data_IF_976144883329
#
_entry.id   IF_976144883329
#
_cell.length_a   1.000
_cell.length_b   1.000
_cell.length_c   1.000
_cell.angle_alpha   90.00
_cell.angle_beta   90.00
_cell.angle_gamma   90.00
#
_symmetry.space_group_name_H-M   'P 1'
#
loop_
_entity.id
_entity.type
_entity.pdbx_description
1 polymer ?
#
# COMPACT_ATOMS: atom_id res chain seq x y z
N UNK A 1 -1.15 6.53 -38.46
CA UNK A 1 -1.82 6.57 -37.71
C UNK A 1 -1.98 5.15 -37.36
N UNK A 2 -2.33 4.48 -35.83
CA UNK A 2 -1.60 3.35 -35.35
C UNK A 2 -2.93 2.34 -35.98
N UNK A 3 -1.86 1.28 -36.26
CA UNK A 3 -2.26 -0.19 -37.00
C UNK A 3 -3.24 -0.68 -35.44
N UNK A 4 -4.66 -1.27 -36.28
CA UNK A 4 -5.66 -1.41 -35.42
C UNK A 4 -5.47 -3.35 -35.53
N UNK A 5 -4.58 -3.54 -35.91
CA UNK A 5 -4.09 -5.16 -36.24
C UNK A 5 -4.04 -6.33 -34.56
N UNK A 6 -3.64 -5.23 -33.34
CA UNK A 6 -3.09 -5.94 -32.49
C UNK A 6 -4.05 -6.10 -31.24
N UNK A 7 -5.50 -5.47 -31.79
CA UNK A 7 -6.27 -5.45 -30.98
C UNK A 7 -7.78 -6.75 -30.73
N UNK A 8 -6.80 -7.71 -32.01
CA UNK A 8 -7.77 -8.97 -32.37
C UNK A 8 -7.17 -10.11 -31.12
N UNK A 9 -8.01 -9.88 -29.92
CA UNK A 9 -8.10 -11.17 -28.92
C UNK A 9 -8.64 -12.29 -30.30
N UNK A 10 -7.66 -12.86 -30.80
CA UNK A 10 -7.77 -14.32 -31.20
C UNK A 10 -8.25 -15.51 -30.25
N UNK A 11 -8.82 -15.87 -29.93
CA UNK A 11 -9.99 -17.03 -28.97
C UNK A 11 -10.11 -17.99 -29.98
N UNK A 12 -9.44 -18.58 -30.88
CA UNK A 12 -8.97 -19.75 -32.09
C UNK A 12 -9.02 -20.82 -30.56
N UNK A 13 -9.57 -21.64 -30.22
CA UNK A 13 -9.38 -22.30 -28.98
C UNK A 13 -9.90 -22.10 -27.35
N UNK A 14 -10.25 -21.25 -27.68
CA UNK A 14 -11.14 -20.54 -26.41
C UNK A 14 -12.07 -21.85 -25.89
N UNK A 15 -12.25 -22.30 -24.90
CA UNK A 15 -13.56 -23.20 -24.66
C UNK A 15 -14.73 -21.80 -24.32
N UNK A 16 -15.85 -22.29 -23.34
CA UNK A 16 -16.57 -21.64 -22.94
C UNK A 16 -16.17 -20.27 -22.17
N UNK A 17 -16.85 -19.10 -22.64
CA UNK A 17 -16.21 -17.76 -21.82
C UNK A 17 -17.62 -17.82 -20.92
N UNK A 18 -17.09 -16.73 -20.30
CA UNK A 18 -18.19 -16.19 -18.97
C UNK A 18 -18.65 -14.77 -19.16
N UNK A 19 -19.89 -14.32 -19.05
CA UNK A 19 -19.88 -12.85 -19.12
C UNK A 19 -21.39 -12.46 -18.14
N UNK A 20 -21.69 -11.44 -17.96
CA UNK A 20 -22.63 -10.96 -17.19
C UNK A 20 -23.55 -10.12 -18.12
N UNK A 21 -24.64 -10.60 -18.40
CA UNK A 21 -25.86 -10.08 -18.91
C UNK A 21 -25.97 -8.45 -18.02
N UNK A 22 -25.80 -7.39 -19.32
CA UNK A 22 -26.62 -6.23 -18.66
C UNK A 22 -27.71 -5.87 -19.57
N UNK A 23 -28.32 -6.42 -20.09
CA UNK A 23 -29.73 -6.07 -20.70
C UNK A 23 -30.55 -7.36 -20.41
N UNK A 24 -31.91 -7.43 -20.14
CA UNK A 24 -32.75 -8.17 -20.01
C UNK A 24 -33.45 -8.84 -21.21
N UNK A 25 -33.63 -10.03 -21.86
CA UNK A 25 -34.44 -10.40 -23.09
C UNK A 25 -34.95 -11.88 -22.65
N UNK A 26 -35.86 -11.85 -23.63
CA UNK A 26 -36.93 -13.51 -23.81
C UNK A 26 -36.44 -14.35 -24.61
N UNK A 27 -36.21 -13.41 -25.61
CA UNK A 27 -35.50 -13.97 -27.04
C UNK A 27 -34.89 -12.96 -27.70
N UNK A 28 -33.71 -13.45 -28.93
CA UNK A 28 -33.00 -12.39 -29.75
C UNK A 28 -31.61 -12.29 -29.14
N UNK A 29 -31.67 -10.97 -28.85
CA UNK A 29 -29.79 -10.53 -28.49
C UNK A 29 -30.20 -9.69 -27.49
N UNK A 30 -29.13 -9.80 -26.54
CA UNK A 30 -28.99 -9.03 -25.00
C UNK A 30 -27.59 -8.01 -24.97
N UNK A 31 -27.08 -7.38 -24.59
CA UNK A 31 -25.99 -6.64 -24.41
C UNK A 31 -25.16 -7.41 -22.87
N UNK A 32 -23.74 -7.76 -23.02
CA UNK A 32 -23.38 -8.52 -21.66
C UNK A 32 -22.03 -8.34 -22.02
N UNK A 33 -21.79 -7.78 -21.04
CA UNK A 33 -20.00 -7.28 -20.13
C UNK A 33 -19.07 -8.93 -20.02
N UNK A 34 -17.96 -9.09 -21.77
CA UNK A 34 -17.58 -10.61 -22.02
C UNK A 34 -15.71 -9.82 -21.45
N UNK A 35 -14.79 -10.29 -20.46
CA UNK A 35 -13.83 -9.51 -20.17
C UNK A 35 -14.09 -8.46 -19.82
N UNK A 36 -14.86 -7.10 -19.58
CA UNK A 36 -15.34 -6.20 -19.33
C UNK A 36 -15.49 -5.19 -20.38
N UNK A 37 -15.70 -5.87 -21.46
CA UNK A 37 -16.42 -5.06 -22.84
C UNK A 37 -17.70 -5.43 -23.20
N UNK A 38 -18.22 -4.20 -23.00
CA UNK A 38 -19.79 -4.68 -23.62
C UNK A 38 -19.95 -4.93 -25.10
N UNK A 39 -20.45 -6.37 -25.02
CA UNK A 39 -20.73 -6.83 -26.92
C UNK A 39 -22.11 -6.96 -26.60
N UNK A 40 -22.67 -7.23 -28.14
CA UNK A 40 -23.97 -8.08 -28.14
C UNK A 40 -23.90 -9.80 -28.42
N UNK A 41 -24.86 -10.57 -27.50
CA UNK A 41 -24.69 -11.98 -27.20
C UNK A 41 -26.18 -11.96 -27.91
N UNK A 42 -26.22 -13.23 -28.92
CA UNK A 42 -27.64 -13.77 -29.50
C UNK A 42 -27.96 -15.03 -28.04
N UNK A 43 -29.29 -14.77 -27.72
CA UNK A 43 -29.21 -15.65 -26.78
C UNK A 43 -29.86 -16.67 -27.57
N UNK A 44 -29.89 -17.76 -27.15
CA UNK A 44 -30.91 -19.09 -27.66
C UNK A 44 -32.31 -19.11 -27.34
N UNK A 45 -33.13 -19.59 -28.55
CA UNK A 45 -34.56 -19.73 -28.13
C UNK A 45 -35.00 -20.21 -26.72
N UNK A 46 -35.59 -19.55 -26.34
CA UNK A 46 -36.48 -20.49 -24.83
C UNK A 46 -35.27 -19.81 -23.72
N UNK A 47 -34.18 -18.98 -23.89
CA UNK A 47 -33.59 -18.77 -22.65
C UNK A 47 -33.57 -17.24 -22.31
N UNK A 48 -34.97 -17.15 -21.18
CA UNK A 48 -34.75 -16.02 -20.77
C UNK A 48 -33.77 -15.71 -19.69
N UNK A 49 -32.92 -14.23 -20.29
CA UNK A 49 -31.92 -13.49 -19.40
C UNK A 49 -32.51 -12.23 -18.96
N UNK A 50 -31.69 -12.10 -17.66
CA UNK A 50 -31.82 -11.16 -16.70
C UNK A 50 -30.67 -10.28 -16.43
N UNK A 51 -31.02 -8.65 -16.40
CA UNK A 51 -29.46 -7.86 -15.57
C UNK A 51 -29.02 -8.81 -14.60
N UNK A 52 -27.83 -8.76 -14.91
CA UNK A 52 -27.06 -9.57 -13.83
C UNK A 52 -26.57 -11.09 -13.95
N UNK A 53 -27.25 -11.80 -14.67
CA UNK A 53 -27.13 -13.17 -14.65
C UNK A 53 -25.98 -13.27 -15.33
N UNK A 54 -24.98 -14.70 -14.95
CA UNK A 54 -23.77 -15.29 -15.60
C UNK A 54 -23.96 -16.43 -16.49
N UNK A 55 -23.98 -15.66 -17.65
CA UNK A 55 -23.75 -16.21 -19.03
C UNK A 55 -22.62 -17.31 -19.87
N UNK A 56 -23.05 -17.99 -20.03
CA UNK A 56 -22.30 -19.37 -20.57
C UNK A 56 -22.10 -18.87 -21.95
N UNK A 57 -20.95 -18.43 -22.55
CA UNK A 57 -21.06 -17.70 -24.03
C UNK A 57 -20.39 -18.72 -25.17
N UNK A 58 -20.68 -19.19 -26.21
CA UNK A 58 -20.02 -19.68 -26.95
C UNK A 58 -19.59 -18.69 -28.50
N UNK A 59 -18.25 -18.91 -28.79
CA UNK A 59 -17.81 -17.62 -30.03
C UNK A 59 -17.92 -18.54 -31.15
N UNK A 60 -19.03 -18.21 -32.10
CA UNK A 60 -19.40 -18.68 -33.25
C UNK A 60 -19.08 -17.56 -34.20
N UNK A 61 -17.89 -17.69 -34.84
CA UNK A 61 -17.35 -16.97 -35.62
C UNK A 61 -17.06 -15.25 -35.10
N UNK A 62 -17.85 -14.19 -35.76
CA UNK A 62 -17.56 -13.23 -34.74
C UNK A 62 -18.87 -12.38 -33.86
N UNK A 63 -19.62 -13.97 -33.50
CA UNK A 63 -21.15 -13.53 -33.23
C UNK A 63 -20.96 -14.36 -31.53
N UNK A 64 -21.09 -13.77 -30.62
CA UNK A 64 -21.04 -14.51 -29.01
C UNK A 64 -22.39 -14.92 -28.93
N UNK A 65 -22.98 -16.38 -28.64
CA UNK A 65 -24.26 -16.85 -28.37
C UNK A 65 -24.72 -17.39 -27.07
N UNK A 66 -24.89 -16.62 -26.19
CA UNK A 66 -25.65 -17.59 -24.67
C UNK A 66 -26.26 -18.59 -24.78
N UNK A 67 -25.47 -19.84 -24.79
CA UNK A 67 -26.42 -21.25 -24.34
C UNK A 67 -26.89 -21.43 -23.13
N UNK A 68 -26.91 -21.29 -22.00
CA UNK A 68 -27.13 -21.12 -20.85
C UNK A 68 -26.60 -19.72 -19.86
N UNK A 69 -27.66 -19.85 -18.98
CA UNK A 69 -27.25 -19.12 -17.28
C UNK A 69 -26.56 -19.80 -16.64
N UNK A 70 -26.05 -19.78 -15.96
CA UNK A 70 -24.56 -20.21 -14.94
C UNK A 70 -25.81 -20.40 -13.99
N UNK A 71 -26.75 -21.07 -13.38
CA UNK A 71 -27.37 -21.04 -11.89
C UNK A 71 -25.56 -20.70 -10.75
N UNK A 72 -26.25 -20.01 -9.80
CA UNK A 72 -25.52 -20.15 -8.79
C UNK A 72 -25.43 -21.79 -8.06
N UNK A 73 -24.93 -22.39 -7.55
CA UNK A 73 -24.78 -23.84 -6.79
C UNK A 73 -26.06 -23.69 -5.91
N UNK A 74 -27.41 -24.58 -5.97
CA UNK A 74 -28.28 -25.13 -4.99
C UNK A 74 -27.92 -24.48 -3.67
N UNK A 75 -28.61 -23.88 -3.41
CA UNK A 75 -28.46 -23.54 -1.80
C UNK A 75 -29.45 -24.87 -1.11
N UNK A 76 -28.48 -26.15 -0.77
CA UNK A 76 -29.48 -26.94 0.18
C UNK A 76 -29.99 -26.54 1.09
N UNK A 77 -31.10 -26.60 1.18
CA UNK A 77 -32.08 -26.04 2.47
C UNK A 77 -31.48 -26.87 3.61
N UNK A 78 -30.97 -26.53 4.65
CA UNK A 78 -31.24 -27.91 6.15
C UNK A 78 -32.47 -28.42 6.08
N UNK A 79 -32.42 -29.31 6.77
CA UNK A 79 -33.47 -30.72 6.93
C UNK A 79 -34.68 -29.97 7.48
N UNK A 80 -35.70 -30.43 7.08
CA UNK A 80 -36.81 -29.80 7.87
C UNK A 80 -36.70 -30.48 9.59
N UNK A 81 -36.54 -29.61 10.22
CA UNK A 81 -36.90 -29.71 12.02
C UNK A 81 -38.40 -31.17 12.07
N UNK A 82 -37.56 -32.12 13.33
CA UNK A 82 -39.12 -32.79 13.67
C UNK A 82 -39.70 -31.46 14.27
N UNK A 83 -41.39 -32.18 14.31
CA UNK A 83 -42.43 -31.17 14.36
C UNK A 83 -42.63 -30.93 16.23
N UNK A 84 -42.45 -29.74 16.19
CA UNK A 84 -42.70 -28.70 17.40
C UNK A 84 -43.58 -29.19 18.55
N UNK A 85 -44.00 -29.65 18.95
CA UNK A 85 -44.84 -29.86 19.77
C UNK A 85 -44.83 -28.70 21.25
N UNK A 86 -43.69 -27.87 21.06
CA UNK A 86 -43.88 -26.59 21.93
C UNK A 86 -43.75 -25.40 21.00
N UNK A 87 -44.17 -24.37 21.54
CA UNK A 87 -44.10 -23.04 20.63
C UNK A 87 -42.53 -22.48 20.26
N UNK A 88 -42.14 -21.95 19.30
CA UNK A 88 -40.96 -21.37 19.20
C UNK A 88 -39.90 -20.88 20.00
N UNK A 89 -39.01 -21.04 20.72
CA UNK A 89 -37.88 -20.11 21.35
C UNK A 89 -37.74 -19.19 20.34
N UNK A 90 -38.30 -17.81 20.87
CA UNK A 90 -38.03 -16.72 20.19
C UNK A 90 -36.65 -16.25 20.60
N UNK A 91 -35.77 -16.86 21.47
CA UNK A 91 -34.89 -16.27 22.03
C UNK A 91 -33.61 -16.34 21.71
N UNK A 92 -33.23 -17.05 20.15
CA UNK A 92 -32.08 -17.46 19.68
C UNK A 92 -31.76 -16.14 18.57
N UNK A 93 -31.02 -15.07 19.04
CA UNK A 93 -30.14 -14.39 18.19
C UNK A 93 -29.40 -14.53 17.25
N UNK A 94 -29.82 -14.15 15.41
CA UNK A 94 -28.67 -14.40 14.61
C UNK A 94 -27.46 -14.10 14.92
N UNK A 95 -26.29 -15.32 14.66
CA UNK A 95 -24.97 -15.20 15.03
C UNK A 95 -24.58 -14.07 14.34
N UNK A 96 -23.43 -13.06 15.01
CA UNK A 96 -22.80 -11.85 14.69
C UNK A 96 -22.06 -12.23 13.92
N UNK A 97 -22.21 -11.33 12.42
CA UNK A 97 -21.48 -11.78 11.22
C UNK A 97 -20.01 -11.42 11.78
N UNK A 98 -19.16 -12.35 10.87
CA UNK A 98 -17.84 -12.85 11.19
C UNK A 98 -16.78 -11.77 10.91
N UNK A 99 -16.29 -11.28 11.77
CA UNK A 99 -15.60 -10.16 11.30
C UNK A 99 -14.82 -10.33 10.02
N UNK A 100 -14.77 -9.24 9.25
CA UNK A 100 -14.16 -9.37 7.64
C UNK A 100 -12.72 -8.34 7.54
N UNK A 101 -11.31 -9.28 7.80
CA UNK A 101 -10.27 -8.65 8.27
C UNK A 101 -9.98 -7.96 6.58
N UNK A 102 -9.13 -6.53 6.21
CA UNK A 102 -8.99 -6.04 5.38
C UNK A 102 -7.39 -5.79 5.11
N UNK A 103 -6.60 -6.21 4.46
CA UNK A 103 -5.11 -5.97 4.28
C UNK A 103 -4.93 -4.93 3.43
N UNK A 104 -3.48 -4.19 3.16
CA UNK A 104 -3.33 -3.56 2.17
C UNK A 104 -1.72 -2.87 2.31
N UNK A 105 -1.28 -2.18 2.04
CA UNK A 105 0.47 -1.59 1.67
C UNK A 105 -0.40 0.05 1.20
N UNK A 106 0.72 0.70 2.25
CA UNK A 106 0.53 2.02 1.65
C UNK A 106 2.46 2.61 1.47
N UNK A 107 2.77 3.32 0.80
CA UNK A 107 3.87 3.87 0.21
C UNK A 107 3.67 4.76 0.38
N UNK A 108 4.65 5.91 0.98
CA UNK A 108 4.55 7.43 1.90
C UNK A 108 6.42 7.83 1.33
N UNK A 109 6.29 8.42 0.44
CA UNK A 109 7.41 9.33 -0.10
C UNK A 109 7.70 10.21 1.15
N UNK A 110 8.83 10.54 1.45
CA UNK A 110 8.78 12.03 2.48
C UNK A 110 8.31 13.25 1.85
N UNK A 111 7.82 14.18 2.58
CA UNK A 111 7.38 15.39 2.09
C UNK A 111 8.44 16.48 2.18
N UNK A 112 9.84 15.74 3.24
CA UNK A 112 11.24 16.61 3.38
C UNK A 112 12.26 15.84 3.28
N UNK A 113 13.31 15.79 3.52
CA UNK A 113 14.44 15.30 4.12
C UNK A 113 15.40 16.70 4.11
N UNK A 114 16.27 16.49 5.66
CA UNK A 114 16.80 17.74 5.89
C UNK A 114 17.87 17.18 6.88
N UNK A 115 19.04 18.02 6.80
CA UNK A 115 19.64 17.72 8.32
C UNK A 115 19.90 19.17 8.97
N UNK A 116 19.76 19.10 10.92
CA UNK A 116 19.88 19.93 11.44
C UNK A 116 21.05 19.70 12.14
N UNK A 117 21.86 21.11 12.34
CA UNK A 117 23.11 20.83 13.31
C UNK A 117 23.28 22.81 13.32
N UNK A 118 23.54 22.95 14.69
CA UNK A 118 24.14 23.99 15.45
C UNK A 118 23.19 25.18 15.50
N UNK A 119 22.04 25.01 15.76
CA UNK A 119 20.33 25.35 15.58
C UNK A 119 19.62 25.94 13.92
N UNK A 120 20.12 25.38 13.53
CA UNK A 120 20.02 25.66 11.91
C UNK A 120 19.61 24.50 11.15
N UNK A 121 18.65 24.04 10.19
CA UNK A 121 18.96 23.80 8.99
C UNK A 121 19.85 23.40 8.07
N UNK A 122 20.68 22.89 7.81
CA UNK A 122 21.88 23.07 6.93
C UNK A 122 21.08 23.03 5.23
N UNK A 123 21.90 24.07 4.99
CA UNK A 123 21.32 24.99 3.57
C UNK A 123 22.78 24.06 2.67
N UNK A 124 24.17 23.72 2.96
CA UNK A 124 25.07 23.95 2.59
C UNK A 124 25.05 22.12 1.87
N UNK A 125 24.04 21.47 2.20
CA UNK A 125 24.16 20.46 1.12
C UNK A 125 22.91 19.95 0.64
N UNK A 126 22.49 21.41 0.25
CA UNK A 126 21.20 21.08 -0.85
C UNK A 126 19.77 22.05 -0.09
N UNK A 127 19.32 21.83 -1.07
CA UNK A 127 17.57 22.62 -0.48
C UNK A 127 17.64 21.88 0.73
N UNK A 128 16.91 23.02 1.80
CA UNK A 128 16.49 22.43 3.08
C UNK A 128 14.96 21.38 3.11
N UNK A 129 14.47 21.43 2.25
CA UNK A 129 13.63 20.32 2.18
C UNK A 129 13.61 18.85 1.00
N UNK A 130 14.80 19.24 0.82
CA UNK A 130 15.27 18.03 -0.09
C UNK A 130 16.87 17.00 0.64
N UNK A 131 17.56 17.77 1.00
CA UNK A 131 19.01 17.77 1.37
C UNK A 131 19.08 16.22 1.80
N UNK A 132 20.19 15.44 1.91
CA UNK A 132 20.88 14.77 2.40
C UNK A 132 20.60 14.55 4.31
N UNK A 133 20.61 13.58 4.47
CA UNK A 133 21.00 13.58 6.14
C UNK A 133 21.68 12.98 6.99
N UNK A 134 22.14 13.66 7.69
CA UNK A 134 23.68 13.63 8.49
C UNK A 134 23.20 13.14 9.74
N UNK A 135 24.25 12.20 10.30
CA UNK A 135 24.48 11.45 11.88
C UNK A 135 25.96 11.83 12.14
N UNK A 136 25.50 12.17 13.58
CA UNK A 136 27.50 12.51 14.08
C UNK A 136 27.82 13.70 13.39
N UNK A 137 29.10 14.09 14.32
CA UNK A 137 29.96 15.09 13.29
C UNK A 137 31.75 14.74 13.02
N UNK A 138 32.09 15.44 12.01
CA UNK A 138 32.90 15.45 11.33
C UNK A 138 34.30 15.88 12.17
N UNK A 139 35.11 14.62 12.18
CA UNK A 139 36.59 14.98 13.32
C UNK A 139 36.69 16.45 12.96
N UNK A 140 37.39 16.85 14.23
CA UNK A 140 38.14 18.65 13.76
C UNK A 140 37.12 19.72 13.18
N UNK A 141 35.91 19.56 13.20
CA UNK A 141 35.11 20.29 12.51
C UNK A 141 34.44 21.29 13.99
N UNK A 142 34.35 22.80 13.67
CA UNK A 142 34.00 23.32 14.54
C UNK A 142 32.55 23.15 14.51
N UNK A 143 31.80 22.82 14.13
CA UNK A 143 30.48 22.63 13.87
C UNK A 143 30.00 21.20 14.83
N UNK A 144 29.17 21.47 15.65
CA UNK A 144 28.16 20.33 16.18
C UNK A 144 27.75 19.29 15.44
N UNK A 145 26.90 18.12 16.41
CA UNK A 145 26.25 16.49 15.74
C UNK A 145 25.37 17.14 14.80
N UNK A 146 24.89 16.32 13.83
CA UNK A 146 23.97 16.43 12.70
C UNK A 146 23.02 15.38 13.30
N UNK A 147 21.64 16.12 12.74
CA UNK A 147 20.79 15.28 13.14
C UNK A 147 19.85 15.22 11.52
N UNK A 148 20.17 13.95 10.49
CA UNK A 148 19.07 13.99 9.62
C UNK A 148 17.75 13.38 9.72
N UNK A 149 16.53 14.09 9.04
CA UNK A 149 15.47 13.61 9.22
C UNK A 149 14.57 13.64 8.06
N UNK A 150 13.45 12.66 7.82
CA UNK A 150 12.37 12.37 7.07
C UNK A 150 11.52 12.71 7.51
N UNK A 151 10.71 13.90 6.94
CA UNK A 151 9.14 14.40 7.72
C UNK A 151 8.42 13.49 6.58
N UNK A 152 7.15 12.40 7.04
CA UNK A 152 5.92 12.35 6.14
C UNK A 152 4.82 12.73 6.01
N UNK A 153 4.67 13.91 6.31
CA UNK A 153 3.64 14.78 6.07
C UNK A 153 1.99 14.08 6.68
N UNK A 154 1.13 14.41 5.99
CA UNK A 154 -0.39 13.48 6.51
C UNK A 154 -0.30 12.30 5.51
N UNK A 155 -0.02 12.21 4.93
CA UNK A 155 -0.60 10.91 3.87
C UNK A 155 -0.48 9.35 4.91
N UNK A 156 0.58 9.30 5.88
CA UNK A 156 0.26 7.85 7.01
C UNK A 156 -1.32 7.93 7.54
N UNK A 157 -1.26 8.87 7.92
CA UNK A 157 -3.03 9.20 8.43
C UNK A 157 -4.23 8.77 7.48
N UNK A 158 -3.85 8.27 6.34
CA UNK A 158 -5.02 7.72 5.71
C UNK A 158 -4.94 6.27 6.09
N UNK A 159 -4.74 5.91 7.10
CA UNK A 159 -4.72 4.38 7.63
C UNK A 159 -5.18 4.84 8.98
N UNK A 160 -5.43 5.44 9.18
CA UNK A 160 -6.10 6.10 10.73
C UNK A 160 -7.43 4.66 10.96
N UNK A 161 -7.59 4.73 11.76
CA UNK A 161 -7.90 3.43 12.26
C UNK A 161 -7.64 1.86 12.11
N UNK A 162 -6.44 1.77 11.36
CA UNK A 162 -5.57 0.61 10.77
C UNK A 162 -4.70 -0.03 11.97
N UNK A 163 -4.49 -1.66 11.92
CA UNK A 163 -3.18 -2.29 12.86
C UNK A 163 -2.28 -1.84 11.40
N UNK A 164 -1.30 -1.26 11.94
CA UNK A 164 0.31 -1.64 11.17
C UNK A 164 0.55 -2.99 11.80
N UNK A 165 1.01 -3.71 10.67
CA UNK A 165 1.64 -5.36 10.86
C UNK A 165 3.16 -5.32 9.73
N UNK A 166 3.80 -4.58 9.70
CA UNK A 166 4.84 -4.39 8.88
C UNK A 166 4.77 -2.84 8.81
N UNK A 167 6.38 -2.57 8.77
CA UNK A 167 6.60 -0.87 8.23
C UNK A 167 8.03 -1.32 7.89
N UNK A 168 8.71 -0.40 6.55
CA UNK A 168 10.26 -0.27 6.33
C UNK A 168 10.06 0.75 6.12
N UNK A 169 11.49 0.92 5.44
CA UNK A 169 12.07 2.68 4.62
C UNK A 169 13.06 1.94 3.72
N UNK A 170 13.02 2.95 2.82
CA UNK A 170 14.66 2.59 1.89
C UNK A 170 15.69 3.63 2.03
N UNK A 171 17.10 3.33 2.36
CA UNK A 171 18.09 3.94 2.47
C UNK A 171 18.97 3.66 1.52
N UNK A 172 20.23 4.92 1.47
CA UNK A 172 20.76 4.46 0.85
C UNK A 172 22.26 5.61 1.09
N UNK A 173 23.37 4.53 1.52
CA UNK A 173 24.32 5.23 1.94
C UNK A 173 25.27 6.09 0.74
N UNK A 174 25.60 7.47 1.01
CA UNK A 174 26.31 8.44 -0.04
C UNK A 174 27.80 8.13 0.47
N UNK A 175 29.24 8.78 -0.15
CA UNK A 175 29.92 8.84 0.16
C UNK A 175 30.10 10.18 0.96
N UNK A 176 30.76 10.29 2.41
CA UNK A 176 31.13 11.35 3.27
C UNK A 176 31.55 10.30 4.89
N UNK A 177 32.24 10.79 5.57
CA UNK A 177 32.97 10.61 6.97
C UNK A 177 33.56 9.15 6.85
N UNK A 178 32.79 7.90 7.78
CA UNK A 178 33.40 7.00 7.32
C UNK A 178 32.82 5.90 6.66
N UNK A 179 33.55 5.74 5.83
CA UNK A 179 33.66 4.63 4.35
C UNK A 179 33.71 3.20 4.79
N UNK A 180 34.02 2.59 5.84
CA UNK A 180 33.86 1.02 6.81
C UNK A 180 32.29 1.35 6.50
N UNK A 181 31.54 -0.20 6.80
CA UNK A 181 30.06 -0.56 6.81
C UNK A 181 30.09 0.14 8.64
N UNK A 182 28.54 1.32 8.59
CA UNK A 182 28.00 1.54 9.82
C UNK A 182 26.88 1.71 10.18
N UNK A 183 26.53 1.51 11.07
CA UNK A 183 25.07 1.13 11.66
C UNK A 183 24.71 2.64 11.93
N UNK A 184 23.91 3.18 11.40
CA UNK A 184 23.13 4.45 11.57
C UNK A 184 22.08 3.96 13.25
N UNK A 185 21.89 4.96 13.73
CA UNK A 185 20.89 5.16 14.71
C UNK A 185 19.99 5.73 14.65
N UNK A 186 19.03 4.60 15.10
CA UNK A 186 17.37 5.65 13.99
C UNK A 186 17.01 5.92 15.37
N UNK A 187 15.96 7.54 15.31
CA UNK A 187 15.45 8.18 16.01
C UNK A 187 13.62 8.39 15.40
N UNK A 188 12.49 8.37 16.36
CA UNK A 188 11.36 8.78 15.96
C UNK A 188 11.17 10.29 16.06
N UNK A 189 10.29 10.59 15.05
CA UNK A 189 10.32 12.57 15.46
C UNK A 189 8.83 12.99 15.61
N UNK A 190 8.54 13.37 16.63
CA UNK A 190 7.25 14.24 16.56
C UNK A 190 6.85 14.75 15.36
N UNK A 191 7.24 15.39 14.68
CA UNK A 191 6.83 16.33 13.75
C UNK A 191 6.63 16.15 12.33
N UNK A 192 5.28 16.00 11.91
CA UNK A 192 5.08 15.63 10.38
C UNK A 192 5.80 16.42 9.32
N UNK A 193 6.12 17.23 9.44
CA UNK A 193 6.64 18.47 8.78
C UNK A 193 7.95 19.22 9.54
N UNK A 194 8.53 19.49 8.82
CA UNK A 194 9.93 20.81 9.30
C UNK A 194 9.60 21.79 10.37
N UNK A 195 9.93 21.48 11.51
CA UNK A 195 9.98 22.47 12.32
C UNK A 195 11.17 23.44 11.62
N UNK A 196 10.77 24.98 12.23
CA UNK A 196 11.71 26.10 12.25
C UNK A 196 12.65 25.78 12.97
N UNK A 197 13.02 24.88 14.47
CA UNK A 197 14.07 24.57 15.26
C UNK A 197 14.51 23.24 15.42
N UNK A 198 14.84 22.73 15.84
CA UNK A 198 15.49 21.48 16.39
C UNK A 198 14.33 20.63 16.38
N UNK A 199 14.67 19.35 15.46
CA UNK A 199 13.19 18.06 15.11
C UNK A 199 13.22 17.96 16.86
N UNK A 200 12.49 17.17 17.37
CA UNK A 200 12.04 16.00 19.14
C UNK A 200 12.32 14.96 18.40
N UNK A 201 13.19 14.33 19.16
CA UNK A 201 13.54 13.11 19.11
C UNK A 201 13.03 12.20 20.03
N UNK A 202 12.37 11.15 19.73
CA UNK A 202 11.97 10.19 20.84
C UNK A 202 12.59 9.14 20.54
N UNK A 203 11.94 7.81 20.96
CA UNK A 203 12.28 6.26 20.33
C UNK A 203 13.40 6.37 20.03
N UNK A 204 14.53 5.31 20.32
CA UNK A 204 15.57 5.27 19.46
C UNK A 204 15.85 3.73 18.96
N UNK A 205 16.20 3.23 18.10
CA UNK A 205 16.60 2.10 17.70
C UNK A 205 17.65 2.11 16.84
N UNK A 206 18.76 0.66 16.82
CA UNK A 206 19.52 -0.01 15.61
C UNK A 206 18.84 0.22 14.35
N UNK A 207 19.38 1.43 13.54
CA UNK A 207 19.55 1.68 12.04
C UNK A 207 20.09 0.38 11.02
N UNK A 208 19.70 0.73 9.79
CA UNK A 208 20.35 0.01 8.79
C UNK A 208 22.16 -0.04 8.60
N UNK A 209 22.78 -1.21 8.97
CA UNK A 209 24.34 -1.05 8.37
C UNK A 209 24.88 -0.99 6.95
N UNK A 210 25.46 0.11 6.75
CA UNK A 210 25.13 0.36 4.82
C UNK A 210 26.98 0.47 5.26
N UNK A 211 27.77 0.03 3.96
CA UNK A 211 28.63 0.44 3.28
C UNK A 211 28.70 1.53 2.71
N UNK A 212 29.62 2.43 2.12
CA UNK A 212 28.98 3.86 0.71
C UNK A 212 29.03 3.00 -0.32
N UNK A 213 27.82 3.58 -0.90
CA UNK A 213 27.27 3.38 -2.01
C UNK A 213 26.48 2.45 -1.85
N UNK A 214 26.52 1.33 -1.01
CA UNK A 214 25.10 0.59 -1.20
C UNK A 214 23.78 1.06 -0.41
N UNK A 215 22.72 0.75 -0.76
CA UNK A 215 21.06 1.00 -0.70
C UNK A 215 20.48 -0.80 -0.02
N UNK A 216 19.57 0.01 1.23
CA UNK A 216 18.40 -1.37 1.21
C UNK A 216 17.17 -0.77 1.74
N UNK A 217 16.37 -1.91 2.27
CA UNK A 217 14.97 -1.74 2.59
C UNK A 217 15.49 -2.17 4.30
N UNK A 218 15.03 -1.58 5.34
CA UNK A 218 14.94 -1.40 6.88
C UNK A 218 14.15 -1.75 6.98
N UNK A 219 13.74 -2.85 8.01
CA UNK A 219 12.55 -2.81 9.04
C UNK A 219 12.42 -1.80 10.53
N UNK A 220 11.50 -0.97 10.41
CA UNK A 220 11.54 -0.20 11.34
C UNK A 220 10.27 -0.97 12.49
N UNK A 221 10.58 -0.62 13.59
CA UNK A 221 9.26 -1.05 14.87
C UNK A 221 7.77 -0.58 14.54
N UNK A 222 7.00 -1.83 14.31
CA UNK A 222 5.59 -1.44 13.95
C UNK A 222 5.01 -0.22 15.15
N UNK A 223 5.43 -0.31 16.20
CA UNK A 223 5.15 0.91 17.06
C UNK A 223 5.04 2.20 16.63
N UNK A 224 6.13 2.18 15.70
CA UNK A 224 6.56 3.75 15.68
C UNK A 224 6.15 3.90 14.37
N UNK A 225 6.21 3.19 13.06
CA UNK A 225 4.74 3.38 11.78
C UNK A 225 3.68 3.71 12.64
N UNK A 226 3.06 2.71 13.43
CA UNK A 226 1.24 3.39 14.45
C UNK A 226 1.34 4.14 14.71
N UNK A 227 2.22 5.08 15.44
CA UNK A 227 2.98 6.48 15.71
C UNK A 227 2.18 7.55 14.94
N UNK A 228 3.08 6.89 14.04
CA UNK A 228 2.87 7.57 12.33
C UNK A 228 1.88 7.93 11.94
N UNK A 229 0.95 6.74 11.94
CA UNK A 229 -0.06 6.73 11.13
C UNK A 229 -1.06 7.43 12.21
N UNK A 230 -1.20 6.82 12.71
CA UNK A 230 -2.09 8.24 14.50
C UNK A 230 -2.04 9.63 14.46
N UNK A 231 -0.07 10.02 13.97
CA UNK A 231 0.09 10.87 14.21
C UNK A 231 0.26 11.66 15.07
N UNK A 232 0.65 10.99 16.23
CA UNK A 232 1.28 11.37 17.51
C UNK A 232 2.98 11.46 17.25
N UNK A 233 3.42 11.06 16.19
CA UNK A 233 4.54 11.20 15.41
C UNK A 233 4.67 11.15 14.15
N UNK A 234 5.61 11.86 12.75
CA UNK A 234 6.25 12.29 12.08
C UNK A 234 6.79 11.79 11.54
N UNK A 235 8.00 11.85 11.81
CA UNK A 235 9.25 11.43 10.73
C UNK A 235 9.93 10.21 11.63
N UNK A 236 10.88 10.16 11.28
CA UNK A 236 12.27 8.85 11.21
C UNK A 236 13.48 10.00 10.88
N UNK A 237 14.42 9.61 11.75
CA UNK A 237 16.13 10.76 11.90
C UNK A 237 17.09 9.55 12.13
N UNK A 238 18.41 10.12 11.81
CA UNK A 238 19.61 9.67 11.84
C UNK A 238 19.84 10.95 13.02
N UNK A 239 20.59 10.25 13.95
CA UNK A 239 21.07 11.12 15.58
C UNK A 239 21.32 10.12 16.17
N UNK A 240 22.79 10.52 17.07
CA UNK A 240 23.44 9.26 17.68
C UNK A 240 24.19 10.57 18.86
N UNK A 241 24.15 9.96 19.92
CA UNK A 241 24.82 11.00 21.07
C UNK A 241 25.76 11.15 21.01
N UNK A 242 26.96 10.56 20.63
CA UNK A 242 28.67 10.55 19.89
C UNK A 242 28.65 11.18 18.90
N UNK A 243 29.64 11.54 18.67
CA UNK A 243 30.77 12.18 17.43
C UNK A 243 30.33 10.89 16.27
N UNK A 244 30.61 9.80 16.95
CA UNK A 244 31.02 9.49 15.83
C UNK A 244 30.00 7.70 15.91
N UNK A 245 29.20 7.27 14.29
CA UNK A 245 29.93 7.61 12.88
C UNK A 245 29.56 8.58 12.72
N UNK A 246 29.94 9.42 11.81
CA UNK A 246 29.59 10.70 10.78
C UNK A 246 29.09 9.80 9.56
N UNK A 247 27.93 9.79 9.40
CA UNK A 247 27.44 9.44 8.17
C UNK A 247 26.82 10.49 7.93
N UNK A 248 26.09 9.89 6.00
CA UNK A 248 25.51 10.32 5.26
C UNK A 248 24.35 8.99 4.18
N UNK A 249 23.37 9.44 4.82
CA UNK A 249 22.28 9.17 3.51
C UNK A 249 21.51 10.19 2.64
N UNK A 250 21.60 9.23 1.61
CA UNK A 250 21.06 10.26 0.61
C UNK A 250 19.41 10.60 1.06
N UNK A 251 19.07 11.65 0.93
CA UNK A 251 17.79 12.36 0.81
C UNK A 251 16.85 12.61 -0.08
N UNK A 252 16.12 13.00 -0.50
CA UNK A 252 14.81 12.48 -1.51
C UNK A 252 15.52 13.51 -2.53
N UNK A 253 16.26 14.43 -2.59
CA UNK A 253 17.09 15.28 -3.52
C UNK A 253 18.16 14.20 -4.90
N UNK A 254 18.84 13.70 -3.70
CA UNK A 254 19.60 12.63 -4.26
C UNK A 254 19.55 11.34 -4.66
N UNK A 255 18.06 10.62 -4.25
CA UNK A 255 17.52 9.30 -4.73
C UNK A 255 16.58 9.24 -4.59
N UNK A 256 15.89 9.28 -5.50
CA UNK A 256 14.03 9.33 -5.07
C UNK A 256 13.09 8.30 -4.60
N UNK A 257 14.12 7.18 -3.91
CA UNK A 257 13.34 5.80 -2.95
C UNK A 257 14.20 6.27 -1.85
N UNK A 258 14.88 7.63 -1.57
CA UNK A 258 15.35 7.87 -0.16
C UNK A 258 14.11 8.25 0.84
N UNK A 259 14.40 7.31 1.35
CA UNK A 259 13.59 7.64 3.01
C UNK A 259 11.72 7.24 2.95
N UNK A 260 11.95 6.56 1.93
CA UNK A 260 10.38 5.88 1.38
C UNK A 260 9.72 4.83 2.54
N UNK A 261 8.83 5.18 3.02
CA UNK A 261 8.33 4.43 4.04
C UNK A 261 7.15 3.69 3.32
N UNK A 262 7.41 2.62 3.76
CA UNK A 262 6.00 1.51 3.38
C UNK A 262 5.48 0.56 4.78
N UNK A 263 4.19 0.65 4.97
CA UNK A 263 3.31 0.23 6.09
C UNK A 263 2.49 -0.59 4.95
N UNK A 264 2.56 -1.77 5.71
CA UNK A 264 1.62 -2.88 5.81
C UNK A 264 0.56 -2.62 6.85
N UNK A 265 -0.64 -2.82 6.68
CA UNK A 265 -1.65 -3.00 7.46
C UNK A 265 -2.64 -3.49 7.27
N UNK A 266 -3.64 -4.27 8.37
CA UNK A 266 -4.93 -4.55 8.79
C UNK A 266 -6.44 -3.96 9.13
N UNK A 267 -6.98 -4.06 8.69
CA UNK A 267 -8.16 -3.23 9.34
C UNK A 267 -9.75 -4.55 9.56
N UNK A 268 -10.23 -4.27 10.96
CA UNK A 268 -10.90 -5.63 10.92
C UNK A 268 -12.50 -4.70 10.98
N UNK A 269 -13.35 -5.32 10.32
CA UNK A 269 -14.69 -4.65 9.84
C UNK A 269 -15.90 -5.53 10.53
#
# INVERSE_FOLDING_TARGET
MPDLRDLKASLARSGPLIGYADSTVTSGACTASVGGIPTTVRVVSGLAVAVGDTLLLHRVGSTYVAAAILAAAPAVPPPPPPAQENPPDTGDTAPVPKPVTTTGTLTCTPVATASYRDGKWRTDIGSVNYADTFQGRYAGSGYGRNTGVAFYGSKPRSLSGATVTKATIRVKRLSAGDFAARTATLRLVTQATRPSGAPTLNETTSGPSLKVGSSGTFTIPDAWAQAIVDGTRGGIAISISSDNPYIRFAGRGSWSAAWTLTISWRRSS
#
